data_IF_534712936989
#
_entry.id   IF_534712936989
#
_cell.length_a   1.000
_cell.length_b   1.000
_cell.length_c   1.000
_cell.angle_alpha   90.00
_cell.angle_beta   90.00
_cell.angle_gamma   90.00
#
_symmetry.space_group_name_H-M   'P 1'
#
loop_
_entity.id
_entity.type
_entity.pdbx_description
1 polymer ?
#
# COMPACT_ATOMS: atom_id res chain seq x y z
N UNK A 1 14.65 16.32 9.29
CA UNK A 1 13.67 16.65 7.67
C UNK A 1 12.63 17.38 7.80
N UNK A 2 12.74 18.11 7.50
CA UNK A 2 10.82 18.82 6.99
C UNK A 2 10.06 17.82 6.32
N UNK A 3 9.14 17.23 6.65
CA UNK A 3 8.43 15.92 5.70
C UNK A 3 7.65 17.29 4.72
N UNK A 4 7.47 16.47 3.25
CA UNK A 4 7.03 17.53 2.43
C UNK A 4 5.46 18.15 2.51
N UNK A 5 5.32 19.08 1.96
CA UNK A 5 3.90 19.67 2.15
C UNK A 5 2.76 18.79 1.18
N UNK A 6 1.61 17.91 2.18
CA UNK A 6 0.61 16.98 1.72
C UNK A 6 0.07 17.57 0.13
N UNK A 7 0.14 19.05 -0.02
CA UNK A 7 -0.03 19.65 -1.67
C UNK A 7 0.35 18.81 -2.39
N UNK A 8 2.03 17.95 -2.25
CA UNK A 8 2.74 17.41 -3.47
C UNK A 8 1.86 15.78 -3.77
N UNK A 9 0.99 15.22 -2.76
CA UNK A 9 0.57 14.11 -2.95
C UNK A 9 -1.05 14.56 -4.19
N UNK A 10 -1.23 15.56 -4.61
CA UNK A 10 -2.48 15.63 -5.60
C UNK A 10 -3.99 14.60 -4.81
N UNK A 11 -4.22 14.66 -3.44
CA UNK A 11 -5.02 14.45 -3.15
C UNK A 11 -5.16 15.37 -1.85
N UNK A 12 -7.29 15.12 -1.81
CA UNK A 12 -7.64 15.79 -0.81
C UNK A 12 -7.31 15.52 0.52
N UNK A 13 -7.27 16.16 1.72
CA UNK A 13 -7.22 15.89 3.17
C UNK A 13 -7.81 14.89 3.72
N UNK A 14 -9.33 14.76 3.10
CA UNK A 14 -10.18 13.54 3.45
C UNK A 14 -9.48 12.07 2.69
N UNK A 15 -9.12 11.79 1.68
CA UNK A 15 -8.10 10.95 0.95
C UNK A 15 -7.14 10.45 1.80
N UNK A 16 -6.12 11.69 2.18
CA UNK A 16 -4.81 12.03 3.17
C UNK A 16 -5.45 10.89 4.63
N UNK A 17 -6.47 11.56 5.01
CA UNK A 17 -6.64 11.10 6.05
C UNK A 17 -6.94 9.47 6.53
N UNK A 18 -7.57 9.01 5.68
CA UNK A 18 -8.14 7.98 5.58
C UNK A 18 -6.88 6.85 4.64
N UNK A 19 -6.23 7.11 4.05
CA UNK A 19 -4.65 6.81 4.07
C UNK A 19 -3.73 6.55 5.34
N UNK A 20 -3.61 7.96 6.20
CA UNK A 20 -2.71 7.46 7.17
C UNK A 20 -3.84 6.64 8.10
N UNK A 21 -4.98 6.44 8.72
CA UNK A 21 -5.56 5.35 9.24
C UNK A 21 -5.39 4.18 9.37
N UNK A 22 -4.80 3.92 7.47
CA UNK A 22 -5.15 2.24 7.12
C UNK A 22 -3.32 2.24 7.53
N UNK A 23 -2.04 3.12 7.98
CA UNK A 23 -0.37 2.77 8.12
C UNK A 23 0.27 3.37 6.49
N UNK A 24 -0.50 4.12 5.83
CA UNK A 24 0.33 4.93 4.65
C UNK A 24 1.00 5.62 5.33
N UNK A 25 2.42 5.64 4.31
CA UNK A 25 3.44 6.30 4.96
C UNK A 25 4.09 7.62 3.49
N UNK A 26 3.51 8.18 3.50
CA UNK A 26 3.69 9.45 2.83
C UNK A 26 5.90 9.67 2.46
N UNK A 27 6.26 9.69 3.58
CA UNK A 27 7.47 9.73 3.47
C UNK A 27 8.17 8.60 2.45
N UNK A 28 7.60 7.40 2.84
CA UNK A 28 7.89 6.24 2.00
C UNK A 28 7.46 6.66 0.83
N UNK A 29 6.54 6.91 0.16
CA UNK A 29 6.05 7.25 -0.86
C UNK A 29 6.66 8.12 -1.90
N UNK A 30 7.78 9.21 -1.18
CA UNK A 30 8.91 10.23 -1.73
C UNK A 30 9.82 9.18 -2.11
N UNK A 31 10.11 8.41 -1.06
CA UNK A 31 11.44 7.75 -1.22
C UNK A 31 11.49 6.88 -2.43
N UNK A 32 10.02 6.33 -2.53
CA UNK A 32 10.10 5.51 -3.70
C UNK A 32 10.48 6.51 -4.84
N UNK A 33 9.82 7.56 -5.47
CA UNK A 33 9.72 8.42 -6.31
C UNK A 33 11.66 8.82 -6.55
N UNK A 34 12.37 8.80 -5.19
CA UNK A 34 13.67 9.31 -5.18
C UNK A 34 14.24 8.21 -6.18
N UNK A 35 13.85 7.05 -5.79
CA UNK A 35 14.68 5.94 -6.59
C UNK A 35 14.35 5.85 -7.35
N UNK A 36 13.13 6.71 -8.48
CA UNK A 36 12.80 6.27 -9.77
C UNK A 36 11.56 5.50 -10.11
N UNK A 37 10.91 5.22 -8.82
CA UNK A 37 9.70 4.57 -9.49
C UNK A 37 8.76 5.87 -9.45
N UNK A 38 7.49 5.65 -10.51
CA UNK A 38 6.48 6.56 -10.86
C UNK A 38 5.94 7.06 -9.80
N UNK A 39 5.06 8.29 -9.81
CA UNK A 39 4.25 9.04 -8.59
C UNK A 39 3.37 7.43 -8.34
N UNK A 40 2.65 7.14 -9.02
CA UNK A 40 1.11 6.16 -8.73
C UNK A 40 1.58 4.98 -8.65
N UNK A 41 3.02 4.42 -8.80
CA UNK A 41 3.39 3.32 -8.43
C UNK A 41 3.71 3.51 -6.77
N UNK A 42 5.50 4.57 -6.63
CA UNK A 42 5.29 4.73 -5.53
C UNK A 42 3.76 4.22 -4.22
N UNK A 43 3.72 5.19 -5.03
CA UNK A 43 1.79 5.72 -3.63
C UNK A 43 1.26 3.55 -3.66
N UNK A 44 0.70 3.51 -4.84
CA UNK A 44 0.43 2.02 -4.44
C UNK A 44 1.34 1.02 -3.63
N UNK A 45 3.22 1.13 -3.53
CA UNK A 45 3.68 0.17 -2.95
C UNK A 45 3.49 0.61 -1.79
N UNK A 46 3.49 2.46 -1.41
CA UNK A 46 3.54 2.90 -0.09
C UNK A 46 2.34 2.32 0.75
N UNK A 47 1.40 2.71 0.47
CA UNK A 47 0.01 2.03 0.62
C UNK A 47 -0.14 0.57 1.23
N UNK A 48 0.46 -0.24 0.33
CA UNK A 48 0.66 -1.58 0.69
C UNK A 48 1.43 -2.17 1.59
N UNK A 49 2.74 -1.79 1.80
CA UNK A 49 3.20 -1.43 3.08
C UNK A 49 3.01 -0.86 4.18
N UNK A 50 1.95 -0.11 4.44
CA UNK A 50 1.04 0.71 5.54
C UNK A 50 0.50 -0.55 6.01
N UNK A 51 -0.66 -1.03 4.71
CA UNK A 51 -1.58 -2.41 5.47
C UNK A 51 -0.86 -3.58 6.12
N UNK A 52 0.27 -3.51 5.81
CA UNK A 52 1.23 -5.03 6.16
C UNK A 52 1.99 -4.75 7.59
N UNK A 53 2.26 -3.35 8.00
CA UNK A 53 3.48 -2.84 9.05
C UNK A 53 2.10 -2.79 10.16
N UNK A 54 1.79 -1.70 10.05
CA UNK A 54 0.95 -1.17 11.45
C UNK A 54 -0.52 -1.83 11.82
N UNK A 55 -1.07 -2.52 10.88
CA UNK A 55 -2.29 -2.92 11.17
C UNK A 55 -2.59 -4.31 10.18
N UNK A 56 -1.99 -5.18 10.04
CA UNK A 56 -2.48 -6.29 9.30
C UNK A 56 -3.73 -6.35 8.84
N UNK A 57 -4.22 -7.44 8.16
CA UNK A 57 -6.00 -7.09 8.02
C UNK A 57 -6.50 -8.13 8.88
N UNK A 58 -7.41 -7.71 8.96
CA UNK A 58 -8.11 -8.29 10.40
C UNK A 58 -8.74 -9.25 9.86
N UNK A 59 -9.74 -8.63 8.26
CA UNK A 59 -11.66 -9.09 7.56
C UNK A 59 -10.95 -9.49 6.76
N UNK A 60 -12.08 -10.02 6.15
CA UNK A 60 -12.18 -10.90 4.71
C UNK A 60 -12.15 -9.65 3.90
N UNK A 61 -12.77 -8.45 4.20
CA UNK A 61 -12.58 -6.98 3.43
C UNK A 61 -11.64 -6.85 3.17
N UNK A 62 -10.96 -6.64 4.26
CA UNK A 62 -9.55 -6.11 4.44
C UNK A 62 -8.60 -6.93 3.84
N UNK A 63 -8.24 -8.07 3.31
CA UNK A 63 -7.77 -9.02 2.51
C UNK A 63 -7.97 -8.80 1.19
N UNK A 64 -9.32 -8.73 1.15
CA UNK A 64 -9.84 -8.31 -0.32
C UNK A 64 -9.11 -6.89 -0.78
N UNK A 65 -9.20 -6.23 0.00
CA UNK A 65 -8.50 -4.56 -0.34
C UNK A 65 -6.91 -5.27 -0.27
N UNK A 66 -5.99 -5.70 0.41
CA UNK A 66 -4.23 -5.97 -0.23
C UNK A 66 -5.10 -6.80 -1.13
N UNK A 67 -5.49 -7.49 -1.48
CA UNK A 67 -4.97 -8.74 -2.73
C UNK A 67 -5.32 -7.57 -3.93
N UNK A 68 -6.54 -6.87 -3.87
CA UNK A 68 -6.81 -5.96 -5.02
C UNK A 68 -5.28 -4.89 -5.16
N UNK A 69 -4.98 -4.35 -4.32
CA UNK A 69 -3.36 -3.27 -4.68
C UNK A 69 -2.32 -4.39 -5.32
N UNK A 70 -1.96 -5.53 -4.60
CA UNK A 70 -1.23 -5.93 -4.96
C UNK A 70 -1.62 -6.46 -6.51
N UNK A 71 -2.55 -6.62 -7.12
CA UNK A 71 -2.73 -7.35 -8.58
C UNK A 71 -2.49 -5.86 -9.28
N UNK A 72 -3.17 -4.73 -8.44
CA UNK A 72 -2.92 -3.70 -9.78
C UNK A 72 -1.47 -2.91 -9.56
N UNK A 73 -1.04 -3.44 -8.92
CA UNK A 73 1.08 -2.90 -8.62
C UNK A 73 1.59 -4.30 -9.43
N UNK A 74 1.70 -5.49 -9.17
CA UNK A 74 2.18 -6.15 -10.02
C UNK A 74 1.72 -7.09 -11.14
N UNK A 75 0.58 -6.83 -11.47
CA UNK A 75 -0.17 -7.52 -12.70
C UNK A 75 -0.56 -8.59 -12.25
N UNK A 76 -0.50 -10.07 -11.34
CA UNK A 76 -1.36 -10.44 -11.30
C UNK A 76 -1.61 -10.88 -9.67
N UNK A 77 -2.65 -11.80 -9.30
CA UNK A 77 -2.90 -12.15 -7.91
C UNK A 77 -2.22 -13.79 -7.62
N UNK A 78 -1.89 -13.31 -6.24
CA UNK A 78 -1.30 -14.77 -5.75
C UNK A 78 -2.35 -15.55 -4.90
N UNK A 79 -2.00 -16.83 -5.54
CA UNK A 79 -3.21 -17.68 -5.03
C UNK A 79 -2.56 -18.43 -3.81
N UNK A 80 -2.47 -17.64 -2.62
CA UNK A 80 -2.51 -18.35 -1.67
C UNK A 80 -3.09 -19.48 -1.01
N UNK A 81 -3.99 -20.37 -2.04
CA UNK A 81 -4.84 -21.46 -1.34
C UNK A 81 -3.63 -22.67 -2.02
N UNK A 82 -2.42 -23.01 -2.65
CA UNK A 82 -1.58 -23.63 -3.04
C UNK A 82 -0.66 -24.13 -1.94
N UNK A 83 -0.40 -23.41 -0.97
CA UNK A 83 1.09 -23.71 0.01
C UNK A 83 0.05 -24.66 1.29
N UNK A 84 -0.95 -24.30 1.36
CA UNK A 84 -1.25 -25.65 2.33
C UNK A 84 -1.78 -27.00 2.19
N UNK A 85 -1.08 -27.40 1.18
CA UNK A 85 -1.78 -28.72 0.81
C UNK A 85 -0.68 -29.81 0.68
N UNK A 86 0.52 -29.06 0.92
CA UNK A 86 1.77 -29.89 0.80
C UNK A 86 2.91 -29.91 1.95
N UNK A 87 1.74 -29.69 3.23
CA UNK A 87 2.20 -30.15 3.96
C UNK A 87 1.84 -31.74 5.07
N UNK A 88 0.79 -32.53 4.09
CA UNK A 88 0.36 -33.57 4.54
C UNK A 88 0.73 -34.36 3.91
#
# INVERSE_FOLDING_TARGET
MTDPPIQHLNMTDTEYAALIAKGYDPAFEQQLVELGENPDQARHLARFVGLLQDKPPETEEEWEELMAVWEDACGYRPNFKQHREDEL
#
